data_IF_036188707806
#
_entry.id   IF_036188707806
#
_cell.length_a   1.000
_cell.length_b   1.000
_cell.length_c   1.000
_cell.angle_alpha   90.00
_cell.angle_beta   90.00
_cell.angle_gamma   90.00
#
_symmetry.space_group_name_H-M   'P 1'
#
loop_
_entity.id
_entity.type
_entity.pdbx_description
1 polymer ?
#
# COMPACT_ATOMS: atom_id res chain seq x y z
N UNK A 1 40.36 -35.91 -25.11
CA UNK A 1 40.04 -37.05 -25.53
C UNK A 1 38.18 -36.89 -25.56
N UNK A 2 37.70 -36.28 -27.01
CA UNK A 2 37.52 -37.39 -28.10
C UNK A 2 36.44 -38.61 -27.90
N UNK A 3 35.45 -38.44 -28.74
CA UNK A 3 34.74 -39.43 -28.74
C UNK A 3 33.13 -39.51 -28.16
N UNK A 4 31.78 -39.76 -28.57
CA UNK A 4 31.71 -39.87 -30.09
C UNK A 4 30.07 -39.41 -30.57
N UNK A 5 29.49 -39.13 -31.52
CA UNK A 5 28.19 -39.24 -32.40
C UNK A 5 27.96 -40.65 -32.96
N UNK A 6 26.77 -40.69 -32.38
CA UNK A 6 26.22 -41.63 -33.03
C UNK A 6 24.58 -41.01 -33.77
N UNK A 7 23.74 -41.75 -35.24
CA UNK A 7 22.85 -40.98 -35.55
C UNK A 7 21.92 -42.38 -35.69
N UNK A 8 20.43 -41.99 -35.48
CA UNK A 8 19.61 -42.85 -36.51
C UNK A 8 18.17 -43.24 -35.70
N UNK A 9 17.40 -42.71 -36.79
CA UNK A 9 16.26 -43.77 -37.03
C UNK A 9 14.75 -42.75 -37.41
N UNK A 10 14.45 -42.65 -38.29
CA UNK A 10 13.71 -42.56 -39.09
C UNK A 10 12.75 -43.68 -39.28
N UNK A 11 11.19 -42.80 -39.85
CA UNK A 11 9.98 -43.05 -40.35
C UNK A 11 9.34 -43.44 -39.20
N UNK A 12 8.09 -43.35 -39.49
CA UNK A 12 7.00 -43.40 -39.83
C UNK A 12 5.91 -42.34 -40.11
N UNK A 13 5.38 -42.07 -41.28
CA UNK A 13 3.86 -41.52 -41.80
C UNK A 13 2.93 -42.16 -41.60
N UNK A 14 1.82 -42.26 -40.86
CA UNK A 14 0.67 -43.09 -41.67
C UNK A 14 -0.84 -41.90 -41.19
N UNK A 15 -0.86 -41.44 -42.40
CA UNK A 15 -2.06 -40.55 -42.65
C UNK A 15 -3.80 -41.53 -42.48
N UNK A 16 -4.40 -41.62 -41.94
CA UNK A 16 -5.75 -42.25 -42.35
C UNK A 16 -6.81 -41.04 -42.75
N UNK A 17 -7.14 -40.95 -44.07
CA UNK A 17 -8.39 -40.28 -44.46
C UNK A 17 -9.76 -41.31 -43.93
N UNK A 18 -10.92 -40.99 -43.15
CA UNK A 18 -12.08 -41.21 -43.73
C UNK A 18 -12.93 -40.40 -43.69
N UNK A 19 -13.35 -40.75 -45.12
CA UNK A 19 -14.16 -39.43 -45.24
C UNK A 19 -15.75 -40.67 -45.33
N UNK A 20 -16.91 -39.65 -44.62
CA UNK A 20 -18.18 -40.46 -44.97
C UNK A 20 -19.01 -39.21 -45.35
N UNK A 21 -19.57 -39.20 -46.10
CA UNK A 21 -20.78 -38.80 -47.01
C UNK A 21 -21.83 -39.84 -46.10
N UNK A 22 -22.87 -38.66 -45.53
CA UNK A 22 -24.48 -38.94 -45.64
C UNK A 22 -24.90 -38.16 -46.30
N UNK A 23 -25.40 -38.45 -47.38
CA UNK A 23 -26.94 -37.43 -47.87
C UNK A 23 -28.21 -37.58 -47.09
N UNK A 24 -28.65 -36.86 -46.99
CA UNK A 24 -29.87 -37.07 -46.46
C UNK A 24 -30.80 -35.91 -46.96
N UNK A 25 -32.07 -36.45 -47.77
CA UNK A 25 -32.57 -36.09 -48.17
C UNK A 25 -33.80 -34.79 -48.17
N UNK A 26 -34.15 -33.96 -48.61
CA UNK A 26 -34.86 -32.69 -48.89
C UNK A 26 -36.42 -33.61 -48.56
N UNK A 27 -37.12 -32.65 -47.71
CA UNK A 27 -38.58 -32.93 -48.25
C UNK A 27 -39.32 -31.25 -47.40
N UNK A 28 -39.57 -30.96 -48.83
CA UNK A 28 -40.02 -29.15 -48.68
C UNK A 28 -41.23 -29.18 -47.75
N UNK A 29 -41.66 -29.01 -47.05
CA UNK A 29 -43.32 -28.67 -46.68
C UNK A 29 -43.04 -27.01 -45.69
N UNK A 30 -43.42 -26.19 -47.03
CA UNK A 30 -43.65 -24.67 -46.77
C UNK A 30 -45.30 -24.82 -46.02
N UNK A 31 -44.53 -23.97 -44.52
CA UNK A 31 -46.12 -23.67 -43.72
C UNK A 31 -45.97 -21.96 -44.31
N UNK A 32 -47.53 -21.78 -45.16
CA UNK A 32 -47.71 -20.63 -45.16
C UNK A 32 -48.42 -19.61 -44.08
N UNK A 33 -47.46 -19.04 -43.93
CA UNK A 33 -47.57 -17.78 -42.13
C UNK A 33 -48.25 -17.12 -42.53
N UNK A 34 -49.75 -17.09 -41.96
CA UNK A 34 -51.06 -16.25 -42.59
C UNK A 34 -50.33 -15.03 -40.81
N UNK A 35 -49.87 -13.51 -41.64
CA UNK A 35 -49.56 -12.56 -40.32
C UNK A 35 -50.47 -12.19 -39.43
N UNK A 36 -51.86 -12.43 -39.76
CA UNK A 36 -53.13 -11.74 -39.06
C UNK A 36 -53.17 -12.57 -37.41
N UNK A 37 -52.63 -13.19 -36.97
CA UNK A 37 -52.92 -13.61 -35.88
C UNK A 37 -51.93 -13.56 -34.78
N UNK A 38 -51.10 -12.78 -34.58
CA UNK A 38 -50.24 -12.29 -33.58
C UNK A 38 -51.19 -10.93 -32.42
N UNK A 39 -51.45 -12.00 -31.57
CA UNK A 39 -51.98 -11.26 -30.39
C UNK A 39 -50.99 -10.91 -29.52
N UNK A 40 -50.48 -9.58 -29.43
CA UNK A 40 -49.85 -9.66 -28.72
C UNK A 40 -50.76 -9.35 -26.98
N UNK A 41 -49.95 -10.19 -26.25
CA UNK A 41 -50.38 -9.55 -24.90
C UNK A 41 -49.75 -8.74 -24.12
N UNK A 42 -51.02 -7.98 -24.06
CA UNK A 42 -51.06 -6.50 -22.99
C UNK A 42 -49.58 -7.17 -22.17
N UNK A 43 -48.83 -6.02 -22.10
CA UNK A 43 -47.54 -5.89 -20.84
C UNK A 43 -48.30 -5.08 -20.01
N UNK A 44 -49.20 -5.64 -19.39
CA UNK A 44 -49.72 -5.28 -17.57
C UNK A 44 -48.28 -4.58 -17.12
N UNK A 45 -47.74 -3.48 -17.18
CA UNK A 45 -46.77 -3.03 -16.65
C UNK A 45 -47.00 -3.04 -15.36
N UNK A 46 -45.96 -4.17 -14.61
CA UNK A 46 -46.02 -4.09 -13.30
C UNK A 46 -45.36 -3.24 -12.93
N UNK A 47 -45.85 -1.93 -12.35
CA UNK A 47 -45.44 -1.36 -11.76
C UNK A 47 -44.33 -1.64 -10.72
N UNK A 48 -43.19 -1.76 -10.34
CA UNK A 48 -42.99 -2.34 -9.37
C UNK A 48 -42.59 -0.97 -8.65
N UNK A 49 -43.64 -1.40 -6.99
CA UNK A 49 -43.09 0.39 -6.53
C UNK A 49 -41.46 0.84 -6.34
N UNK A 50 -41.38 1.54 -7.02
CA UNK A 50 -39.61 2.39 -6.80
C UNK A 50 -40.12 2.84 -5.22
N UNK A 51 -39.86 2.56 -4.19
CA UNK A 51 -39.60 2.50 -3.23
C UNK A 51 -38.35 3.75 -3.04
N UNK A 52 -38.67 5.28 -2.71
CA UNK A 52 -37.42 5.50 -2.96
C UNK A 52 -36.10 5.45 -2.04
N UNK A 53 -34.79 4.48 -2.43
CA UNK A 53 -34.22 3.90 -2.28
C UNK A 53 -33.02 5.53 -1.56
N UNK A 54 -33.83 6.09 -0.30
CA UNK A 54 -32.89 7.23 0.04
C UNK A 54 -32.50 6.34 1.48
N UNK A 55 -31.23 5.31 1.29
CA UNK A 55 -30.04 4.93 1.71
C UNK A 55 -28.73 5.02 1.94
N UNK A 56 -28.17 5.59 2.56
CA UNK A 56 -27.02 6.71 2.93
C UNK A 56 -26.01 5.81 2.15
N UNK A 57 -26.15 6.66 0.88
CA UNK A 57 -24.81 6.30 -0.25
C UNK A 57 -23.83 5.56 0.44
N UNK A 58 -23.39 6.56 0.58
CA UNK A 58 -21.84 6.76 1.92
C UNK A 58 -22.14 5.10 2.63
N UNK A 59 -22.97 4.53 3.45
CA UNK A 59 -22.94 3.32 3.98
C UNK A 59 -22.79 2.19 2.71
N UNK A 60 -23.27 2.44 2.16
CA UNK A 60 -23.08 1.42 0.96
C UNK A 60 -22.17 0.93 0.27
N UNK A 61 -21.38 2.06 0.08
CA UNK A 61 -20.37 2.36 -0.43
C UNK A 61 -18.97 1.57 0.58
N UNK A 62 -19.07 2.40 2.07
CA UNK A 62 -18.24 1.24 2.77
C UNK A 62 -18.44 0.12 3.23
N UNK A 63 -19.91 -0.72 3.01
CA UNK A 63 -20.00 -1.97 2.83
C UNK A 63 -19.61 -2.75 1.66
N UNK A 64 -19.89 -2.64 0.74
CA UNK A 64 -19.40 -2.81 -0.42
C UNK A 64 -17.34 -2.79 -0.44
N UNK A 65 -16.45 -1.52 0.10
CA UNK A 65 -15.42 -2.04 0.09
C UNK A 65 -15.05 -3.22 1.34
N UNK A 66 -16.14 -3.18 2.42
CA UNK A 66 -15.43 -3.82 3.18
C UNK A 66 -15.68 -5.58 2.71
N UNK A 67 -16.89 -6.25 2.21
CA UNK A 67 -16.71 -7.33 1.52
C UNK A 67 -15.62 -7.65 0.47
N UNK A 68 -15.59 -6.36 0.00
CA UNK A 68 -14.53 -7.16 -1.02
C UNK A 68 -12.36 -7.02 -0.19
N UNK A 69 -12.95 -6.21 0.85
CA UNK A 69 -11.31 -6.91 1.90
C UNK A 69 -11.47 -7.80 2.49
N UNK A 70 -12.90 -8.43 2.76
CA UNK A 70 -12.85 -9.78 3.34
C UNK A 70 -12.68 -11.11 2.64
N UNK A 71 -12.95 -10.46 1.34
CA UNK A 71 -13.43 -11.79 0.33
C UNK A 71 -11.70 -11.82 -0.31
N UNK A 72 -11.03 -10.88 -0.20
CA UNK A 72 -9.83 -10.77 -0.95
C UNK A 72 -8.69 -11.57 -0.17
N UNK A 73 -8.58 -11.31 0.95
CA UNK A 73 -8.08 -11.13 2.72
C UNK A 73 -8.11 -13.12 2.59
N UNK A 74 -9.58 -13.26 2.88
CA UNK A 74 -10.05 -14.91 3.01
C UNK A 74 -9.61 -15.50 1.88
N UNK A 75 -9.37 -15.40 0.23
CA UNK A 75 -9.38 -16.15 -0.84
C UNK A 75 -7.55 -16.12 -1.15
N UNK A 76 -6.77 -14.84 -0.10
CA UNK A 76 -5.33 -14.77 -0.38
C UNK A 76 -4.60 -15.70 1.11
N UNK A 77 -5.48 -16.41 2.14
CA UNK A 77 -4.49 -16.64 3.41
C UNK A 77 -4.08 -15.77 4.01
N UNK A 78 -4.82 -14.19 4.19
CA UNK A 78 -3.87 -13.29 4.58
C UNK A 78 -5.06 -12.64 5.91
N UNK A 79 -4.32 -12.15 7.11
CA UNK A 79 -5.14 -11.99 8.34
C UNK A 79 -6.34 -10.75 7.40
N UNK A 80 -7.65 -10.29 7.75
CA UNK A 80 -8.18 -9.43 7.84
C UNK A 80 -7.52 -8.00 8.49
N UNK A 81 -7.03 -7.59 9.09
CA UNK A 81 -6.36 -6.86 10.17
C UNK A 81 -5.61 -6.57 9.07
N UNK A 82 -5.07 -7.50 8.72
CA UNK A 82 -3.42 -6.80 8.27
C UNK A 82 -3.56 -6.20 7.02
N UNK A 83 -4.93 -6.96 6.14
CA UNK A 83 -5.05 -6.59 4.78
C UNK A 83 -5.90 -5.39 4.63
N UNK A 84 -6.60 -4.77 5.31
CA UNK A 84 -7.65 -3.61 5.96
C UNK A 84 -6.31 -2.87 6.32
N UNK A 85 -5.27 -2.39 7.41
CA UNK A 85 -4.44 -1.84 7.72
C UNK A 85 -3.53 -1.57 6.37
N UNK A 86 -3.14 -2.47 5.49
CA UNK A 86 -2.27 -2.21 4.57
C UNK A 86 -3.48 -1.34 3.54
N UNK A 87 -4.92 -1.78 3.12
CA UNK A 87 -5.58 -0.65 2.28
C UNK A 87 -5.78 0.48 2.98
N UNK A 88 -5.87 0.68 4.12
CA UNK A 88 -6.05 1.98 4.92
C UNK A 88 -4.87 2.88 5.04
N UNK A 89 -3.42 2.54 4.78
CA UNK A 89 -2.39 2.76 4.54
C UNK A 89 -2.30 3.44 3.24
N UNK A 90 -2.63 2.87 2.54
CA UNK A 90 -2.40 3.12 0.96
C UNK A 90 -3.01 4.28 0.57
N UNK A 91 -4.48 4.19 0.56
CA UNK A 91 -5.26 5.07 0.54
C UNK A 91 -6.39 5.71 1.29
N UNK A 92 -6.60 5.02 2.44
CA UNK A 92 -7.62 5.78 3.43
C UNK A 92 -9.27 4.64 2.52
N UNK A 93 -8.98 3.68 1.96
CA UNK A 93 -10.28 3.28 1.00
C UNK A 93 -10.58 4.05 0.03
N UNK A 94 -10.05 5.20 -0.14
CA UNK A 94 -10.44 5.97 -1.38
C UNK A 94 -9.97 5.12 -2.85
N UNK A 95 -11.20 4.79 -3.61
CA UNK A 95 -11.44 4.08 -5.09
C UNK A 95 -10.16 4.94 -5.82
N UNK A 96 -10.22 6.26 -5.47
CA UNK A 96 -9.96 7.78 -6.78
C UNK A 96 -8.28 7.92 -5.88
N UNK A 97 -7.75 7.44 -5.32
CA UNK A 97 -6.81 7.93 -4.84
C UNK A 97 -5.44 8.03 -5.53
N UNK A 98 -4.83 9.06 -5.41
CA UNK A 98 -3.58 9.29 -6.71
C UNK A 98 -2.34 9.49 -5.68
N UNK A 99 -1.15 9.05 -5.74
CA UNK A 99 -0.07 9.31 -5.15
C UNK A 99 0.76 10.23 -5.41
N UNK A 100 1.79 10.88 -4.85
CA UNK A 100 2.78 11.91 -5.66
C UNK A 100 3.27 11.37 -6.29
N UNK A 101 3.33 12.44 -7.34
CA UNK A 101 4.19 11.90 -8.22
C UNK A 101 6.03 11.56 -8.27
N UNK A 102 6.21 10.41 -8.52
CA UNK A 102 7.72 9.53 -8.18
C UNK A 102 9.02 10.60 -9.20
N UNK A 103 9.80 10.25 -9.36
CA UNK A 103 10.90 10.76 -9.67
C UNK A 103 11.35 10.13 -11.03
N UNK A 104 10.51 9.00 -11.06
CA UNK A 104 10.15 8.69 -13.09
C UNK A 104 8.72 8.84 -13.86
N UNK A 105 8.59 9.99 -12.98
CA UNK A 105 7.74 10.44 -13.58
C UNK A 105 6.06 9.78 -13.17
N UNK A 106 5.79 8.35 -12.72
CA UNK A 106 4.44 8.39 -12.49
C UNK A 106 4.10 8.38 -11.07
N UNK A 107 2.81 7.75 -10.82
CA UNK A 107 2.08 8.12 -9.67
C UNK A 107 1.34 6.62 -9.03
N UNK A 108 1.42 6.27 -8.03
CA UNK A 108 0.56 5.28 -7.60
C UNK A 108 -0.87 5.44 -7.55
N UNK A 109 -1.80 4.38 -7.99
CA UNK A 109 -3.20 4.63 -8.44
C UNK A 109 -4.06 3.70 -7.84
N UNK A 110 -5.24 4.48 -7.33
CA UNK A 110 -6.17 3.60 -6.93
C UNK A 110 -6.56 3.18 -5.51
N UNK A 111 -7.09 2.18 -5.06
CA UNK A 111 -7.40 1.95 -3.23
C UNK A 111 -6.34 1.42 -3.08
N UNK A 112 -5.60 0.56 -3.74
CA UNK A 112 -4.48 -0.02 -2.95
C UNK A 112 -2.77 0.45 -3.90
N UNK A 113 -3.25 1.64 -4.13
CA UNK A 113 -1.66 2.67 -4.78
C UNK A 113 -1.04 1.78 -5.55
N UNK A 114 -1.24 1.17 -6.50
CA UNK A 114 -0.76 0.17 -7.38
C UNK A 114 0.05 1.17 -8.59
N UNK A 115 2.20 0.86 -8.58
CA UNK A 115 2.32 1.58 -9.80
C UNK A 115 1.67 1.18 -11.17
N UNK A 116 1.98 2.06 -12.00
CA UNK A 116 1.65 1.76 -13.31
C UNK A 116 2.20 0.45 -13.99
N UNK A 117 3.75 0.25 -13.32
CA UNK A 117 4.64 -0.70 -13.83
C UNK A 117 4.37 -1.91 -13.12
N UNK A 118 3.89 -1.89 -12.19
CA UNK A 118 3.26 -3.14 -11.37
C UNK A 118 2.15 -3.68 -11.74
N UNK A 119 0.97 -2.75 -11.89
CA UNK A 119 -0.50 -2.98 -11.73
C UNK A 119 -0.30 -3.60 -13.59
N UNK A 120 0.36 -2.99 -14.42
CA UNK A 120 1.00 -3.71 -16.07
C UNK A 120 1.37 -5.33 -15.83
N UNK A 121 2.20 -5.49 -14.73
CA UNK A 121 3.10 -6.65 -14.98
C UNK A 121 2.58 -8.05 -14.09
N UNK A 122 1.73 -7.37 -13.22
CA UNK A 122 0.11 -8.14 -12.66
C UNK A 122 -0.97 -8.15 -13.20
N UNK A 123 -1.67 -7.89 -14.50
CA UNK A 123 -2.45 -7.87 -15.21
C UNK A 123 -3.61 -7.59 -14.89
N UNK A 124 -3.25 -6.02 -13.75
CA UNK A 124 -4.34 -4.71 -13.64
C UNK A 124 -4.34 -4.13 -14.39
N UNK A 125 -5.74 -4.22 -14.92
CA UNK A 125 -6.15 -3.40 -16.18
C UNK A 125 -6.81 -1.85 -15.72
N UNK A 126 -7.76 -1.97 -14.64
CA UNK A 126 -7.98 -0.81 -14.00
C UNK A 126 -7.65 -0.59 -12.32
N UNK A 127 -6.41 0.50 -11.95
CA UNK A 127 -5.58 0.28 -10.48
C UNK A 127 -7.31 1.00 -9.71
N UNK A 128 -7.84 1.85 -10.35
CA UNK A 128 -9.15 2.92 -9.79
C UNK A 128 -10.64 1.83 -9.58
N UNK A 129 -10.24 0.60 -10.02
CA UNK A 129 -11.25 -0.29 -10.23
C UNK A 129 -11.21 -1.15 -9.27
N UNK A 130 -11.83 -1.21 -7.45
CA UNK A 130 -11.64 -1.71 -6.35
C UNK A 130 -11.62 -3.00 -6.57
N UNK A 131 -12.92 -3.62 -7.63
CA UNK A 131 -13.14 -4.56 -7.53
C UNK A 131 -11.66 -5.89 -8.25
N UNK A 132 -10.97 -5.08 -8.93
CA UNK A 132 -10.37 -5.55 -9.68
C UNK A 132 -8.71 -5.67 -8.68
N UNK A 133 -8.86 -4.28 -8.29
CA UNK A 133 -7.27 -3.64 -7.46
C UNK A 133 -7.43 -4.72 -5.59
N UNK A 134 -8.01 -4.88 -5.23
CA UNK A 134 -8.06 -5.21 -3.90
C UNK A 134 -7.84 -6.65 -3.85
N UNK A 135 -8.70 -7.70 -5.07
CA UNK A 135 -8.18 -9.45 -4.97
C UNK A 135 -6.19 -9.49 -5.68
N UNK A 136 -5.97 -8.66 -6.43
CA UNK A 136 -4.41 -8.10 -7.03
C UNK A 136 -3.66 -7.83 -5.71
N UNK A 137 -4.48 -6.97 -5.01
CA UNK A 137 -3.51 -6.59 -4.01
C UNK A 137 -3.09 -8.07 -2.62
N UNK A 138 -4.49 -8.58 -2.92
CA UNK A 138 -4.16 -9.67 -1.75
C UNK A 138 -3.13 -10.62 -2.43
N UNK A 139 -3.38 -11.10 -3.65
CA UNK A 139 -2.58 -11.64 -4.11
C UNK A 139 -0.84 -11.32 -4.43
N UNK A 140 -0.44 -10.13 -4.62
CA UNK A 140 0.60 -9.29 -4.53
C UNK A 140 1.23 -9.68 -3.00
N UNK A 141 0.34 -9.37 -2.15
CA UNK A 141 0.86 -9.43 -0.60
C UNK A 141 1.11 -10.95 0.22
N UNK A 142 0.29 -11.88 -0.88
CA UNK A 142 0.16 -13.22 -0.54
C UNK A 142 1.87 -14.12 -1.10
N UNK A 143 1.86 -13.53 -2.67
CA UNK A 143 3.47 -13.55 -3.11
C UNK A 143 4.28 -13.40 -1.98
N UNK A 144 4.47 -12.01 -1.97
CA UNK A 144 5.56 -11.56 -1.07
C UNK A 144 5.71 -11.97 0.47
N UNK A 145 4.66 -12.73 1.38
CA UNK A 145 5.05 -13.44 2.32
C UNK A 145 5.20 -14.47 2.26
N UNK A 146 4.76 -15.30 0.92
CA UNK A 146 5.74 -16.49 0.88
C UNK A 146 7.40 -16.16 0.28
N UNK A 147 7.92 -15.24 -0.18
CA UNK A 147 8.83 -15.10 -0.77
C UNK A 147 9.66 -14.75 0.41
N UNK A 148 9.50 -13.67 1.41
CA UNK A 148 9.63 -13.14 2.67
C UNK A 148 10.04 -14.03 3.59
N UNK A 149 8.82 -14.93 3.62
CA UNK A 149 8.38 -16.26 5.02
C UNK A 149 7.60 -15.33 6.00
N UNK A 150 7.50 -13.85 6.31
CA UNK A 150 6.73 -13.16 7.37
C UNK A 150 5.70 -12.06 6.53
N UNK A 151 4.77 -11.84 7.34
CA UNK A 151 3.68 -10.75 6.68
C UNK A 151 4.80 -9.01 6.88
N UNK A 152 5.49 -9.14 8.14
CA UNK A 152 6.04 -8.25 8.17
C UNK A 152 6.55 -7.53 6.97
N UNK A 153 7.83 -8.60 6.60
CA UNK A 153 8.73 -8.26 5.54
C UNK A 153 7.63 -8.10 4.39
N UNK A 154 6.53 -8.84 3.87
CA UNK A 154 5.54 -8.86 3.03
C UNK A 154 5.17 -7.33 2.66
N UNK A 155 4.87 -6.70 3.76
CA UNK A 155 4.54 -5.21 3.76
C UNK A 155 5.29 -4.21 3.52
N UNK A 156 6.40 -5.04 4.07
CA UNK A 156 8.19 -4.36 3.62
C UNK A 156 8.13 -3.92 2.09
N UNK A 157 8.07 -4.99 1.24
CA UNK A 157 7.87 -5.27 -0.01
C UNK A 157 7.30 -4.63 -0.68
N UNK A 158 5.86 -4.64 -0.26
CA UNK A 158 5.13 -3.77 -1.07
C UNK A 158 5.27 -2.70 -1.32
N UNK A 159 5.08 -1.91 0.14
CA UNK A 159 5.96 -0.62 0.02
C UNK A 159 6.55 0.05 -0.49
N UNK A 160 8.48 -0.34 -0.55
CA UNK A 160 9.14 -0.09 -0.78
C UNK A 160 9.94 -1.07 -2.16
N UNK A 161 9.21 -2.04 -2.44
CA UNK A 161 9.79 -2.98 -3.67
C UNK A 161 10.79 -4.04 -3.21
N UNK A 162 10.24 -5.21 -3.73
CA UNK A 162 11.43 -6.65 -3.06
C UNK A 162 12.31 -6.94 -3.04
N UNK A 163 12.97 -5.73 -4.32
CA UNK A 163 14.33 -5.95 -4.50
C UNK A 163 15.18 -4.94 -3.63
N UNK A 164 14.69 -4.07 -3.22
CA UNK A 164 14.96 -3.25 -1.70
C UNK A 164 14.86 -3.87 -0.45
N UNK A 165 13.86 -4.96 -0.08
CA UNK A 165 14.11 -5.77 1.00
C UNK A 165 15.29 -6.69 0.99
N UNK A 166 15.21 -7.36 -0.52
CA UNK A 166 16.37 -8.44 -0.37
C UNK A 166 17.99 -7.83 -0.46
N UNK A 167 17.98 -6.04 -0.96
CA UNK A 167 19.24 -5.69 -0.71
C UNK A 167 19.81 -5.20 0.80
N UNK A 168 18.58 -4.77 1.34
CA UNK A 168 18.70 -4.29 3.03
C UNK A 168 19.04 -6.09 3.58
N UNK A 169 18.15 -7.06 3.36
CA UNK A 169 18.14 -8.17 4.72
C UNK A 169 19.76 -9.28 4.47
N UNK A 170 20.44 -8.58 3.08
CA UNK A 170 21.78 -8.88 2.31
C UNK A 170 22.33 -8.01 3.41
N UNK A 171 22.13 -6.31 3.59
CA UNK A 171 23.66 -5.90 4.33
C UNK A 171 24.08 -4.72 3.22
N UNK A 172 23.11 -4.76 1.99
CA UNK A 172 23.96 -4.07 0.79
C UNK A 172 23.34 -2.85 0.46
N UNK A 173 21.70 -2.40 1.34
CA UNK A 173 21.18 -1.34 1.13
C UNK A 173 20.48 -0.99 2.23
N UNK A 174 20.02 0.24 2.51
CA UNK A 174 18.93 0.86 3.73
C UNK A 174 17.94 0.12 3.36
N UNK A 175 17.20 0.14 4.92
CA UNK A 175 15.79 0.04 4.95
C UNK A 175 15.22 1.82 5.10
N UNK A 176 14.02 2.06 3.98
CA UNK A 176 13.66 3.72 3.88
C UNK A 176 12.88 3.70 5.11
N UNK A 177 12.99 4.80 6.17
CA UNK A 177 11.87 5.34 6.97
C UNK A 177 10.57 5.23 6.78
N UNK A 178 10.29 5.67 5.24
CA UNK A 178 8.63 5.77 5.31
C UNK A 178 8.80 4.20 5.62
N UNK A 179 9.20 3.10 4.89
CA UNK A 179 8.59 1.59 4.85
C UNK A 179 9.17 1.37 6.40
N UNK A 180 9.54 1.46 7.04
CA UNK A 180 9.95 1.09 8.44
C UNK A 180 8.83 1.70 9.40
N UNK A 181 8.20 2.82 9.33
CA UNK A 181 6.93 3.07 9.57
C UNK A 181 5.83 2.69 9.41
N UNK A 182 5.85 2.42 7.61
CA UNK A 182 4.61 1.58 7.24
C UNK A 182 4.32 -0.09 7.87
N UNK A 183 5.43 -0.64 8.01
CA UNK A 183 5.57 -1.99 8.65
C UNK A 183 4.92 -1.97 10.17
N UNK A 184 5.23 -0.63 11.05
CA UNK A 184 5.53 -0.65 12.40
C UNK A 184 3.85 -0.61 12.55
N UNK A 185 3.39 0.75 11.51
CA UNK A 185 1.84 1.13 11.85
C UNK A 185 0.78 -0.22 11.53
N UNK A 186 1.40 -1.03 10.39
CA UNK A 186 0.16 -1.51 10.19
C UNK A 186 0.23 -3.02 10.76
N UNK A 187 1.37 -3.34 11.13
CA UNK A 187 1.99 -4.83 11.82
C UNK A 187 2.49 -4.46 13.57
N UNK A 188 2.41 -3.62 14.07
CA UNK A 188 2.46 -3.32 15.30
C UNK A 188 3.98 -3.53 15.63
N UNK A 189 4.57 -3.97 14.67
CA UNK A 189 6.19 -4.29 15.33
C UNK A 189 7.06 -3.51 14.00
N UNK A 190 8.53 -3.61 14.47
CA UNK A 190 8.95 -3.26 13.41
C UNK A 190 10.03 -4.25 12.51
N UNK A 191 10.38 -3.54 11.32
CA UNK A 191 10.06 -4.57 9.94
C UNK A 191 11.82 -5.21 10.67
N UNK A 192 12.52 -5.11 11.78
CA UNK A 192 13.95 -5.40 12.17
C UNK A 192 13.43 -6.39 13.13
N UNK A 193 12.50 -6.59 13.92
CA UNK A 193 11.87 -7.89 14.60
C UNK A 193 10.97 -9.04 13.49
N UNK A 194 10.49 -8.26 12.65
CA UNK A 194 10.23 -9.47 11.71
C UNK A 194 11.32 -10.11 10.67
N UNK A 195 12.34 -8.98 10.20
CA UNK A 195 13.24 -9.77 10.16
C UNK A 195 14.01 -10.85 10.91
N UNK A 196 14.60 -10.55 11.91
CA UNK A 196 15.08 -11.62 13.24
C UNK A 196 14.06 -12.74 13.50
N UNK A 197 12.56 -12.11 13.19
CA UNK A 197 11.63 -13.85 13.43
C UNK A 197 11.58 -14.67 12.20
N UNK A 198 12.19 -14.14 10.93
CA UNK A 198 12.00 -14.92 10.15
C UNK A 198 11.26 -15.75 9.58
N UNK A 199 11.28 -16.76 8.79
CA UNK A 199 10.12 -17.21 8.25
C UNK A 199 9.02 -17.98 9.31
N UNK A 200 7.61 -17.84 9.41
CA UNK A 200 6.69 -18.07 10.34
C UNK A 200 6.56 -17.12 11.17
N UNK A 201 7.66 -15.84 10.99
CA UNK A 201 6.92 -14.59 12.09
C UNK A 201 5.37 -14.28 11.93
N UNK A 202 4.80 -14.42 13.63
CA UNK A 202 3.46 -13.76 13.09
C UNK A 202 3.55 -12.94 13.70
N UNK A 203 1.83 -11.89 13.24
CA UNK A 203 1.15 -10.76 13.99
C UNK A 203 1.36 -10.80 15.81
N UNK A 204 1.53 -10.06 16.22
CA UNK A 204 0.75 -9.77 17.49
C UNK A 204 -0.87 -10.56 17.83
N UNK A 205 -0.75 -11.16 18.46
CA UNK A 205 -2.19 -12.11 18.66
C UNK A 205 -3.27 -10.65 19.06
N UNK A 206 -4.12 -10.63 17.48
CA UNK A 206 -5.56 -9.07 18.25
C UNK A 206 -6.22 -9.57 19.62
N UNK A 207 -6.85 -8.62 19.54
CA UNK A 207 -8.04 -8.90 20.08
C UNK A 207 -8.75 -9.63 19.25
N UNK A 208 -10.57 -10.45 20.05
CA UNK A 208 -11.05 -11.00 19.23
C UNK A 208 -11.40 -10.65 17.47
N UNK A 209 -11.73 -11.44 17.02
CA UNK A 209 -12.35 -11.10 15.37
C UNK A 209 -12.82 -10.12 14.95
N UNK A 210 -12.44 -8.63 14.58
CA UNK A 210 -13.20 -7.71 14.53
C UNK A 210 -13.68 -7.94 13.17
N UNK A 211 -14.75 -7.15 12.48
CA UNK A 211 -15.18 -7.12 11.23
C UNK A 211 -14.79 -6.04 10.99
N UNK A 212 -14.60 -6.06 9.45
CA UNK A 212 -14.16 -5.12 8.60
C UNK A 212 -14.91 -3.66 9.14
N UNK A 213 -15.83 -3.73 9.42
CA UNK A 213 -16.59 -2.50 9.85
C UNK A 213 -16.54 -1.96 11.24
N UNK A 214 -15.71 -2.38 12.34
CA UNK A 214 -15.56 -2.09 12.95
C UNK A 214 -14.05 -1.91 12.83
N UNK A 215 -13.32 -2.52 12.34
CA UNK A 215 -11.57 -1.71 12.28
C UNK A 215 -11.28 -0.84 10.86
N UNK A 216 -12.90 -0.42 10.46
CA UNK A 216 -12.75 0.88 9.37
C UNK A 216 -12.98 1.84 10.45
N UNK A 217 -14.07 1.62 11.44
CA UNK A 217 -14.43 2.41 12.38
C UNK A 217 -13.07 3.45 13.31
N UNK A 218 -12.27 1.69 14.24
CA UNK A 218 -11.23 2.05 14.76
C UNK A 218 -10.38 3.04 14.20
N UNK A 219 -9.72 2.53 12.91
CA UNK A 219 -9.25 2.98 11.91
C UNK A 219 -9.14 4.75 11.54
N UNK A 220 -10.51 4.93 11.87
CA UNK A 220 -10.84 6.22 11.19
C UNK A 220 -10.69 7.26 12.39
N UNK A 221 -10.92 6.59 13.60
CA UNK A 221 -10.90 7.35 14.96
C UNK A 221 -9.58 6.89 15.65
N UNK A 222 -8.38 6.15 15.47
CA UNK A 222 -7.25 5.69 15.45
C UNK A 222 -6.52 7.07 15.58
N UNK A 223 -5.91 7.74 16.91
CA UNK A 223 -4.64 8.49 16.28
C UNK A 223 -3.64 8.31 15.60
N UNK A 224 -3.43 8.74 14.19
CA UNK A 224 -2.44 8.24 13.65
C UNK A 224 -1.13 7.67 14.50
N UNK A 225 -0.87 6.50 13.94
CA UNK A 225 0.11 5.58 14.96
C UNK A 225 1.53 5.72 14.45
N UNK A 226 1.83 6.68 13.31
CA UNK A 226 2.39 7.32 13.20
C UNK A 226 2.94 8.73 14.26
N UNK A 227 2.01 9.04 14.95
CA UNK A 227 1.90 10.25 15.26
C UNK A 227 2.56 9.25 16.93
N UNK A 228 1.70 8.26 17.43
CA UNK A 228 1.84 7.92 18.62
C UNK A 228 3.44 7.22 18.71
N UNK A 229 4.16 6.35 17.75
CA UNK A 229 5.03 6.24 17.39
C UNK A 229 6.71 6.90 17.17
N UNK A 230 5.78 8.35 16.79
CA UNK A 230 6.80 9.51 16.97
C UNK A 230 6.72 9.78 18.18
N UNK A 231 5.90 9.82 18.78
CA UNK A 231 6.59 10.78 20.17
C UNK A 231 6.87 9.66 21.27
N UNK A 232 6.75 8.38 21.20
CA UNK A 232 7.54 7.55 21.74
C UNK A 232 9.32 7.66 21.30
N UNK A 233 9.57 8.20 19.88
CA UNK A 233 10.62 8.28 19.80
C UNK A 233 11.28 9.36 19.83
N UNK A 234 10.30 10.30 19.84
CA UNK A 234 10.84 12.62 20.34
C UNK A 234 11.32 12.43 21.91
N UNK A 235 11.09 11.31 22.73
CA UNK A 235 11.34 11.33 23.84
C UNK A 235 13.00 11.15 23.84
N UNK A 236 13.33 10.21 23.06
CA UNK A 236 14.41 9.83 22.94
C UNK A 236 15.24 10.76 22.45
N UNK A 237 14.94 11.25 21.52
CA UNK A 237 16.30 12.01 20.22
C UNK A 237 15.72 13.61 20.65
N UNK A 238 15.27 13.61 21.81
CA UNK A 238 14.89 15.27 22.50
C UNK A 238 16.39 15.68 23.58
N UNK A 239 16.71 14.51 23.63
CA UNK A 239 18.33 14.59 24.47
C UNK A 239 19.21 15.05 23.90
N UNK A 240 19.34 15.29 22.75
CA UNK A 240 20.61 15.97 22.33
C UNK A 240 20.68 17.34 22.14
N UNK A 241 22.00 17.53 22.18
CA UNK A 241 22.20 18.83 22.62
C UNK A 241 21.99 20.35 21.10
N UNK A 242 22.28 19.37 20.01
CA UNK A 242 22.21 20.42 18.67
C UNK A 242 21.38 19.35 17.88
N UNK A 243 20.24 20.39 17.72
CA UNK A 243 19.39 19.85 16.17
C UNK A 243 19.35 20.67 14.83
N UNK A 244 19.07 19.50 13.93
CA UNK A 244 18.91 20.21 12.38
C UNK A 244 17.60 19.86 12.09
N UNK A 245 17.07 21.10 11.93
CA UNK A 245 15.51 21.52 11.71
C UNK A 245 15.21 21.47 10.17
N UNK A 246 14.45 20.34 9.90
CA UNK A 246 14.20 20.15 8.80
C UNK A 246 12.54 20.72 7.95
N UNK A 247 12.27 20.84 8.86
CA UNK A 247 10.55 21.48 8.99
C UNK A 247 10.07 22.37 9.75
N UNK A 248 9.04 23.07 9.98
CA UNK A 248 8.38 23.62 11.38
C UNK A 248 7.00 24.17 10.48
N UNK A 249 6.27 24.68 12.08
CA UNK A 249 5.22 25.10 11.72
C UNK A 249 3.98 25.66 12.82
N UNK A 250 3.17 26.41 12.59
CA UNK A 250 2.01 26.42 14.03
C UNK A 250 1.41 25.40 13.74
N UNK A 251 0.74 24.48 12.99
CA UNK A 251 0.33 23.23 12.72
C UNK A 251 0.67 22.30 12.79
N UNK A 252 1.08 20.79 13.52
CA UNK A 252 1.70 19.90 14.10
C UNK A 252 2.13 18.72 13.10
N UNK A 253 0.59 18.71 12.41
CA UNK A 253 0.58 17.46 11.11
C UNK A 253 0.57 18.31 9.79
N UNK A 254 0.55 19.70 9.50
CA UNK A 254 1.08 20.17 8.56
C UNK A 254 2.98 20.31 8.54
N UNK A 255 3.72 20.49 9.66
CA UNK A 255 5.00 20.45 9.84
C UNK A 255 5.83 19.04 9.77
N UNK A 256 4.98 17.83 10.19
CA UNK A 256 4.72 16.54 9.74
C UNK A 256 4.91 16.04 8.11
N UNK A 257 3.65 16.74 7.45
CA UNK A 257 3.61 16.11 6.16
C UNK A 257 4.89 16.85 5.65
N UNK A 258 5.13 18.19 6.03
CA UNK A 258 6.61 18.77 5.34
C UNK A 258 7.53 18.19 5.71
N UNK A 259 7.90 17.77 6.92
CA UNK A 259 8.76 16.62 7.16
C UNK A 259 8.92 15.67 6.32
N UNK A 260 7.87 14.46 6.41
CA UNK A 260 7.64 13.67 5.35
C UNK A 260 8.35 13.82 4.05
N UNK A 261 8.08 15.03 3.49
CA UNK A 261 7.96 15.30 1.74
C UNK A 261 9.54 15.35 1.68
N UNK A 262 10.10 16.26 2.97
CA UNK A 262 11.54 16.29 2.90
C UNK A 262 12.42 15.21 2.94
N UNK A 263 11.95 14.44 3.60
CA UNK A 263 12.47 12.92 4.36
C UNK A 263 12.80 12.20 3.10
N UNK A 264 11.36 11.88 2.34
CA UNK A 264 11.44 11.24 1.08
C UNK A 264 12.35 11.59 0.36
N UNK A 265 12.82 12.64 0.30
CA UNK A 265 14.02 13.00 -0.94
C UNK A 265 15.50 13.02 -0.94
N UNK A 266 15.64 13.13 0.75
CA UNK A 266 16.70 12.90 1.83
C UNK A 266 17.07 11.31 2.11
N UNK A 267 16.79 10.72 2.17
CA UNK A 267 16.46 9.11 2.61
C UNK A 267 17.82 8.73 2.86
N UNK A 268 18.89 8.99 1.81
CA UNK A 268 19.90 8.46 1.52
C UNK A 268 20.90 9.44 2.35
N UNK A 269 20.47 10.59 2.44
CA UNK A 269 21.50 11.21 3.66
C UNK A 269 20.96 11.24 5.46
N UNK A 270 20.12 10.98 5.88
CA UNK A 270 19.31 11.28 6.78
C UNK A 270 19.66 9.89 7.37
N UNK A 271 19.28 8.30 6.40
CA UNK A 271 19.74 7.17 7.05
C UNK A 271 18.46 6.65 7.93
N UNK A 272 19.23 5.88 8.93
CA UNK A 272 18.07 5.33 10.08
C UNK A 272 17.89 6.98 11.47
N UNK A 273 18.31 7.86 11.22
CA UNK A 273 17.91 8.81 12.06
C UNK A 273 16.81 9.03 12.58
N UNK A 274 16.37 8.98 14.14
CA UNK A 274 14.98 9.30 14.22
C UNK A 274 14.57 10.58 14.39
N UNK A 275 14.25 11.64 13.72
CA UNK A 275 13.46 12.92 14.26
C UNK A 275 12.85 13.16 15.50
N UNK A 276 13.49 14.25 16.33
CA UNK A 276 12.54 14.65 17.63
C UNK A 276 11.34 15.76 16.54
N UNK A 277 10.10 15.94 17.45
CA UNK A 277 9.62 17.03 17.31
C UNK A 277 9.56 18.04 18.53
N UNK A 278 10.00 19.43 18.26
CA UNK A 278 9.87 19.91 19.86
C UNK A 278 8.72 21.30 19.43
N UNK A 279 8.28 21.30 20.65
CA UNK A 279 6.99 22.35 20.17
C UNK A 279 7.73 23.47 21.56
N UNK A 280 7.32 24.78 21.14
CA UNK A 280 7.76 26.08 22.03
C UNK A 280 6.67 26.65 21.44
N UNK A 281 6.02 27.65 22.57
CA UNK A 281 5.20 28.69 22.38
C UNK A 281 6.50 29.95 22.65
N UNK A 282 6.24 31.11 21.51
CA UNK A 282 7.23 32.08 21.71
C UNK A 282 6.16 33.46 21.94
N UNK A 283 5.74 33.58 22.97
CA UNK A 283 4.79 34.81 23.80
C UNK A 283 4.85 36.23 22.60
N UNK A 284 6.03 36.34 22.11
CA UNK A 284 6.03 37.97 21.46
C UNK A 284 5.44 37.99 19.97
N UNK A 285 5.23 36.15 19.76
CA UNK A 285 3.97 35.91 18.75
C UNK A 285 2.95 35.39 18.89
N UNK A 286 2.29 35.49 19.80
CA UNK A 286 1.09 34.60 20.10
C UNK A 286 0.94 33.61 20.89
N UNK A 287 0.32 33.14 21.38
CA UNK A 287 -0.08 31.89 22.42
C UNK A 287 -0.12 30.59 21.56
N UNK A 288 0.01 30.73 20.63
CA UNK A 288 -0.09 29.24 19.62
C UNK A 288 1.35 28.41 19.28
N UNK A 289 1.20 27.17 19.80
CA UNK A 289 2.16 26.45 19.50
C UNK A 289 3.21 26.57 18.58
N UNK A 290 4.61 26.32 18.21
CA UNK A 290 5.19 26.26 16.74
C UNK A 290 6.24 25.26 17.06
N UNK A 291 5.48 24.26 16.19
CA UNK A 291 6.07 22.58 16.30
C UNK A 291 7.53 22.47 15.15
N UNK A 292 8.75 22.11 15.48
CA UNK A 292 9.65 22.26 15.00
C UNK A 292 10.20 20.64 14.66
N UNK A 293 10.32 20.02 13.77
CA UNK A 293 11.29 18.82 13.58
C UNK A 293 12.18 18.91 13.22
N UNK A 294 13.29 18.06 13.99
CA UNK A 294 14.41 17.73 13.85
C UNK A 294 15.39 16.36 14.10
N UNK A 295 16.40 16.48 13.29
CA UNK A 295 17.47 15.37 13.93
C UNK A 295 18.54 15.97 15.11
N UNK A 296 18.56 14.56 16.43
CA UNK A 296 19.32 15.00 16.96
C UNK A 296 21.01 15.16 16.93
N UNK A 297 22.10 15.46 17.00
CA UNK A 297 23.33 15.44 16.83
C UNK A 297 23.99 16.03 18.51
N UNK A 298 25.26 15.29 19.23
CA UNK A 298 25.60 15.27 20.11
C UNK A 298 26.20 16.39 20.03
N UNK A 299 27.14 16.99 19.09
CA UNK A 299 27.82 18.21 19.01
C UNK A 299 27.70 19.13 17.48
N UNK A 300 27.63 20.62 17.87
CA UNK A 300 27.68 21.51 16.34
C UNK A 300 28.11 21.17 15.53
N UNK A 301 29.40 20.22 15.30
CA UNK A 301 30.39 19.85 14.40
C UNK A 301 29.26 19.09 13.29
N UNK A 302 28.95 17.84 14.08
CA UNK A 302 28.49 17.18 13.33
C UNK A 302 26.88 16.89 12.89
N UNK A 303 25.63 18.57 13.61
CA UNK A 303 24.74 19.06 12.84
C UNK A 303 25.06 19.93 12.07
N UNK A 304 26.64 20.62 11.75
CA UNK A 304 27.13 21.12 10.33
C UNK A 304 27.24 20.42 9.35
N UNK A 305 27.36 19.11 9.78
CA UNK A 305 28.16 18.47 8.59
C UNK A 305 26.68 17.79 8.01
N UNK A 306 26.01 17.18 8.75
CA UNK A 306 24.74 16.22 8.18
C UNK A 306 23.72 17.52 7.32
N UNK A 307 23.68 19.29 8.08
CA UNK A 307 23.11 20.14 7.49
C UNK A 307 23.48 20.17 6.22
N UNK A 308 24.92 20.27 5.68
CA UNK A 308 25.97 20.75 4.64
C UNK A 308 25.65 19.35 3.48
N UNK A 309 25.31 18.06 3.86
CA UNK A 309 25.15 16.90 3.11
C UNK A 309 23.32 16.79 2.80
N UNK A 310 22.62 17.28 3.48
CA UNK A 310 21.18 17.34 3.24
C UNK A 310 21.67 18.51 1.86
N UNK A 311 22.34 19.46 2.22
CA UNK A 311 21.80 20.83 1.21
C UNK A 311 22.86 20.43 0.37
N UNK A 312 23.82 19.59 -0.30
CA UNK A 312 24.15 19.06 -1.27
C UNK A 312 22.77 18.30 -1.90
N UNK A 313 22.16 17.32 -0.92
CA UNK A 313 21.05 16.61 -1.69
C UNK A 313 20.17 17.57 -2.10
N UNK A 314 19.89 18.57 -2.48
CA UNK A 314 18.76 19.74 -2.41
C UNK A 314 18.15 19.91 -1.11
N UNK A 315 18.26 19.34 -0.35
CA UNK A 315 17.75 19.67 0.82
C UNK A 315 17.50 21.44 1.60
N UNK A 316 17.00 21.62 2.55
CA UNK A 316 16.72 22.69 3.29
C UNK A 316 17.48 22.62 5.02
N UNK A 317 17.71 22.92 5.82
CA UNK A 317 18.30 22.93 7.09
C UNK A 317 18.60 24.18 7.79
N UNK A 318 18.29 23.91 8.99
CA UNK A 318 18.74 24.60 9.93
C UNK A 318 19.57 23.99 10.96
N UNK A 319 20.55 24.36 11.14
CA UNK A 319 20.91 23.95 12.86
C UNK A 319 20.68 25.06 13.64
N UNK A 320 20.44 24.49 15.10
CA UNK A 320 20.03 24.90 16.06
C UNK A 320 20.29 24.59 17.52
N UNK A 321 20.77 24.83 18.57
CA UNK A 321 20.76 24.19 19.62
C UNK A 321 19.70 23.99 20.11
N UNK A 322 19.23 22.51 20.99
CA UNK A 322 18.24 22.26 21.72
C UNK A 322 18.08 22.96 23.18
N UNK A 323 16.90 23.83 23.21
CA UNK A 323 16.47 24.37 24.47
C UNK A 323 15.97 23.24 25.73
N UNK A 324 16.54 22.81 26.61
CA UNK A 324 15.57 21.93 27.22
C UNK A 324 14.78 22.90 28.04
N UNK A 325 13.44 22.63 28.14
CA UNK A 325 12.33 23.19 29.17
C UNK A 325 12.54 22.07 29.91
N UNK A 326 13.65 22.55 31.36
CA UNK A 326 13.14 22.13 32.60
C UNK A 326 11.73 22.22 33.10
N UNK A 327 10.99 20.73 33.19
CA UNK A 327 9.68 20.55 33.79
C UNK A 327 9.56 20.99 35.14
#
# INVERSE_FOLDING_TARGET
>A
MRFGFGPGGIVGALAVLFAATAAFAEDAATPTSDPSRYVHPSVEELAIPQAPIQGNTDSSTADAICLMIESAARANGLPLEFFARVIWQESRFQADAVGPMTRSGSRAQGIAQFMPGTASERGLLDPFNPVQALPKSAEFLAELRDQFGNLGLAAAAYNAGPRRVQEWLAGTGPMPYETRNYVSVITGSSVDDWAKAGKGGKMPESAPPTTCHDLVALLKHAPNPFIAGLEEHVKLAAAKVWGVQLAAGFDRNRALAMYARAVKNLSAVIGDRDPSILSSVNRTRGSHAFYQVRFGADTRPEADDLCNRIRKAGGACFVLKNRFVRG
#
